data_IF_566844476833
#
_entry.id   IF_566844476833
#
_cell.length_a   1.000
_cell.length_b   1.000
_cell.length_c   1.000
_cell.angle_alpha   90.00
_cell.angle_beta   90.00
_cell.angle_gamma   90.00
#
_symmetry.space_group_name_H-M   'P 1'
#
loop_
_entity.id
_entity.type
_entity.pdbx_description
1 polymer ?
#
# COMPACT_ATOMS: atom_id res chain seq x y z
N UNK A 1 0.07 11.93 -26.01
CA UNK A 1 -0.60 12.24 -24.34
C UNK A 1 -0.77 11.10 -23.60
N UNK A 2 -0.13 11.03 -22.53
CA UNK A 2 -0.06 9.46 -22.01
C UNK A 2 -1.54 10.35 -20.47
N UNK A 3 -2.65 10.14 -20.85
CA UNK A 3 -3.44 10.05 -19.14
C UNK A 3 -2.48 9.19 -18.04
N UNK A 4 -1.35 10.19 -17.65
CA UNK A 4 -1.16 9.82 -16.16
C UNK A 4 -2.19 10.01 -15.06
N UNK A 5 -2.46 8.60 -14.74
CA UNK A 5 -3.21 8.30 -13.36
C UNK A 5 -3.00 8.82 -11.90
N UNK A 6 -3.65 10.26 -11.27
CA UNK A 6 -2.82 10.09 -9.71
C UNK A 6 -3.73 9.61 -9.02
N UNK A 7 -2.71 9.08 -8.15
CA UNK A 7 -3.05 8.13 -6.96
C UNK A 7 -2.53 9.00 -5.57
N UNK A 8 -3.62 8.81 -4.55
CA UNK A 8 -3.54 9.43 -3.08
C UNK A 8 -3.80 8.37 -2.00
N UNK A 9 -2.32 8.09 -1.46
CA UNK A 9 -2.62 6.79 -0.52
C UNK A 9 -1.70 7.33 0.79
N UNK A 10 -2.91 7.64 1.34
CA UNK A 10 -2.98 7.55 3.05
C UNK A 10 -2.45 6.07 3.63
N UNK A 11 -1.22 6.38 4.70
CA UNK A 11 -0.78 5.35 5.92
C UNK A 11 -0.75 5.71 7.04
N UNK A 12 -1.50 5.22 8.02
CA UNK A 12 -1.05 5.60 9.46
C UNK A 12 -0.90 4.48 10.33
N UNK A 13 -0.37 4.51 11.66
CA UNK A 13 -0.12 2.99 12.40
C UNK A 13 -1.36 3.51 13.50
N UNK A 14 -2.15 2.49 13.72
CA UNK A 14 -3.13 2.86 14.85
C UNK A 14 -2.17 2.44 16.38
N UNK A 15 -3.39 2.73 17.15
CA UNK A 15 -2.81 2.44 18.90
C UNK A 15 -2.24 0.94 18.95
N UNK A 16 -2.84 -0.08 18.50
CA UNK A 16 -2.47 -1.39 18.68
C UNK A 16 -0.67 -1.83 17.34
N UNK A 17 -0.31 -0.88 16.91
CA UNK A 17 0.48 -0.84 16.11
C UNK A 17 0.59 -1.51 15.03
N UNK A 18 -0.54 -1.69 14.19
CA UNK A 18 -1.42 -1.84 13.02
C UNK A 18 -1.23 -1.10 11.99
N UNK A 19 -0.62 -1.52 10.32
CA UNK A 19 -0.73 -0.36 9.87
C UNK A 19 -2.41 -0.42 9.05
N UNK A 20 -2.93 0.97 8.78
CA UNK A 20 -4.31 1.05 7.94
C UNK A 20 -3.80 2.34 7.02
N UNK A 21 -4.68 1.86 5.86
CA UNK A 21 -4.11 1.84 4.38
C UNK A 21 -5.79 2.80 4.06
N UNK A 22 -5.81 4.10 3.65
CA UNK A 22 -6.58 4.66 2.56
C UNK A 22 -5.77 4.89 1.51
N UNK A 23 -6.94 4.74 0.00
CA UNK A 23 -7.02 4.67 -1.22
C UNK A 23 -7.49 5.81 -2.20
N UNK A 24 -7.27 6.84 -2.89
CA UNK A 24 -8.38 7.14 -3.74
C UNK A 24 -7.67 7.54 -5.18
N UNK A 25 -8.29 7.78 -6.16
CA UNK A 25 -7.59 8.21 -7.71
C UNK A 25 -8.43 8.67 -8.57
N UNK A 26 -8.39 9.34 -9.35
CA UNK A 26 -8.81 10.29 -10.38
C UNK A 26 -9.32 8.77 -11.28
N UNK A 27 -9.18 7.64 -11.75
CA UNK A 27 -9.72 6.60 -12.40
C UNK A 27 -9.91 5.37 -11.53
N UNK A 28 -11.14 5.28 -11.91
CA UNK A 28 -11.81 4.17 -11.47
C UNK A 28 -11.59 2.36 -11.36
N UNK A 29 -10.93 2.56 -12.23
CA UNK A 29 -9.76 1.63 -12.64
C UNK A 29 -8.84 1.26 -11.72
N UNK A 30 -8.16 1.95 -11.22
CA UNK A 30 -6.91 2.28 -10.28
C UNK A 30 -7.31 2.30 -8.76
N UNK A 31 -8.65 2.85 -8.79
CA UNK A 31 -9.58 2.44 -7.12
C UNK A 31 -10.31 1.56 -6.94
N UNK A 32 -10.17 0.48 -8.21
CA UNK A 32 -10.62 -0.85 -8.17
C UNK A 32 -9.67 -1.42 -7.26
N UNK A 33 -8.29 -1.25 -8.42
CA UNK A 33 -7.35 -2.40 -8.06
C UNK A 33 -6.88 -2.06 -6.80
N UNK A 34 -6.50 -0.58 -6.32
CA UNK A 34 -5.51 -0.41 -5.28
C UNK A 34 -6.44 -0.94 -3.89
N UNK A 35 -8.02 -1.09 -4.21
CA UNK A 35 -9.09 -1.28 -2.82
C UNK A 35 -8.17 -3.02 -2.34
N UNK A 36 -8.10 -3.58 -3.57
CA UNK A 36 -7.67 -5.24 -3.30
C UNK A 36 -5.94 -5.06 -2.37
N UNK A 37 -5.65 -4.26 -2.76
CA UNK A 37 -3.97 -3.94 -1.77
C UNK A 37 -4.47 -3.47 -0.57
N UNK A 38 -5.26 -2.80 -0.66
CA UNK A 38 -5.66 -1.90 0.81
C UNK A 38 -6.69 -3.22 1.55
N UNK A 39 -7.32 -4.21 1.03
CA UNK A 39 -8.13 -5.25 1.78
C UNK A 39 -6.69 -6.22 2.09
N UNK A 40 -6.20 -6.37 1.24
CA UNK A 40 -5.08 -7.45 1.96
C UNK A 40 -4.39 -6.95 3.02
N UNK A 41 -3.27 -5.86 3.09
CA UNK A 41 -2.69 -5.14 3.85
C UNK A 41 -2.73 -4.21 4.71
N UNK A 42 -4.52 -4.12 4.94
CA UNK A 42 -5.06 -3.05 6.46
C UNK A 42 -4.98 -4.17 7.50
N UNK A 43 -4.52 -3.68 8.28
CA UNK A 43 -4.30 -4.25 9.62
C UNK A 43 -3.49 -5.10 10.04
N UNK A 44 -2.29 -5.34 8.91
CA UNK A 44 -1.35 -5.94 8.90
C UNK A 44 -0.24 -5.01 9.97
N UNK A 45 0.89 -5.82 10.57
CA UNK A 45 2.13 -5.46 11.20
C UNK A 45 2.84 -4.73 10.29
N UNK A 46 3.95 -3.77 10.40
CA UNK A 46 4.88 -3.15 9.85
C UNK A 46 5.80 -3.96 8.75
N UNK A 47 6.41 -5.44 9.98
CA UNK A 47 7.03 -6.08 8.97
C UNK A 47 6.41 -7.17 7.98
N UNK A 48 5.04 -7.32 8.56
CA UNK A 48 4.25 -8.01 7.00
C UNK A 48 3.92 -6.85 6.23
N UNK A 49 3.97 -5.89 6.29
CA UNK A 49 3.60 -4.72 4.73
C UNK A 49 4.93 -4.22 4.15
N UNK A 50 6.17 -4.77 4.91
CA UNK A 50 7.44 -4.85 4.32
C UNK A 50 8.16 -6.02 3.80
N UNK A 51 7.29 -6.96 3.84
CA UNK A 51 7.75 -8.49 3.55
C UNK A 51 7.47 -9.21 2.24
N UNK A 52 6.25 -8.37 1.63
CA UNK A 52 5.27 -8.56 0.87
C UNK A 52 5.69 -8.07 -0.33
N UNK A 53 6.57 -9.12 -1.00
CA UNK A 53 7.40 -8.64 -2.47
C UNK A 53 6.46 -8.51 -3.74
N UNK A 54 6.63 -7.91 -4.78
CA UNK A 54 5.75 -7.54 -5.62
C UNK A 54 5.38 -8.82 -6.76
N UNK A 55 6.24 -10.21 -6.42
CA UNK A 55 5.99 -11.41 -7.43
C UNK A 55 4.46 -12.21 -6.73
N UNK A 56 4.58 -12.16 -4.85
CA UNK A 56 3.66 -12.90 -4.02
C UNK A 56 2.31 -12.04 -4.72
N UNK A 57 2.20 -10.78 -5.26
CA UNK A 57 1.05 -10.34 -5.28
C UNK A 57 0.58 -10.95 -6.94
N UNK A 58 1.13 -11.52 -7.22
CA UNK A 58 1.01 -11.91 -9.03
C UNK A 58 0.35 -13.25 -9.04
N UNK A 59 0.28 -13.69 -7.96
CA UNK A 59 -1.00 -14.73 -7.45
C UNK A 59 -2.29 -14.04 -7.36
N UNK A 60 -2.47 -13.05 -6.88
CA UNK A 60 -3.64 -11.94 -6.77
C UNK A 60 -4.17 -11.82 -8.32
N UNK A 61 -3.40 -11.65 -9.01
CA UNK A 61 -3.60 -11.20 -10.56
C UNK A 61 -4.27 -12.04 -11.08
N UNK A 62 -4.49 -13.39 -10.80
CA UNK A 62 -4.99 -14.51 -11.08
C UNK A 62 -6.66 -14.63 -10.99
N UNK A 63 -7.25 -14.25 -9.65
CA UNK A 63 -8.47 -14.09 -9.14
C UNK A 63 -9.46 -13.70 -9.89
N UNK A 64 -9.62 -13.35 -11.02
CA UNK A 64 -10.48 -12.12 -11.91
C UNK A 64 -10.62 -11.17 -12.84
N UNK A 65 -9.58 -11.09 -13.30
CA UNK A 65 -9.16 -10.07 -14.00
C UNK A 65 -8.06 -10.33 -15.01
N UNK A 66 -8.75 -10.27 -16.30
CA UNK A 66 -7.57 -11.08 -17.38
C UNK A 66 -6.27 -10.26 -17.62
N UNK A 67 -5.09 -10.78 -17.69
CA UNK A 67 -3.47 -10.62 -17.74
C UNK A 67 -2.77 -9.74 -18.61
N UNK A 68 -3.78 -8.41 -19.17
CA UNK A 68 -3.63 -8.06 -21.03
C UNK A 68 -2.86 -6.77 -20.75
N UNK A 69 -2.69 -6.55 -19.95
CA UNK A 69 -2.64 -4.78 -19.79
C UNK A 69 -1.30 -4.74 -19.13
N UNK A 70 0.07 -4.74 -19.73
CA UNK A 70 1.46 -4.35 -18.77
C UNK A 70 1.17 -2.90 -17.65
N UNK A 71 0.60 -2.25 -18.19
CA UNK A 71 0.25 -0.78 -17.69
C UNK A 71 -0.21 -0.75 -16.05
N UNK A 72 -1.17 -2.09 -16.04
CA UNK A 72 -2.19 -2.20 -14.57
C UNK A 72 -0.97 -2.70 -13.68
N UNK A 73 -0.09 -3.72 -13.79
CA UNK A 73 0.93 -3.68 -13.24
C UNK A 73 2.00 -2.89 -12.94
N UNK A 74 2.22 -1.69 -13.72
CA UNK A 74 2.94 -0.26 -13.03
C UNK A 74 1.78 -0.40 -11.62
N UNK A 75 0.58 0.24 -12.23
CA UNK A 75 -0.11 0.56 -10.95
C UNK A 75 0.03 0.39 -9.61
N UNK A 76 -0.27 -1.12 -9.63
CA UNK A 76 -0.34 -1.69 -8.38
C UNK A 76 0.87 -2.05 -7.90
N UNK A 77 2.07 -1.74 -8.38
CA UNK A 77 3.60 -1.89 -7.59
C UNK A 77 3.71 -0.84 -7.59
N UNK A 78 3.46 0.19 -7.88
CA UNK A 78 3.89 2.02 -7.38
C UNK A 78 2.85 2.30 -5.64
N UNK A 79 1.54 1.74 -6.08
CA UNK A 79 1.05 1.23 -5.05
C UNK A 79 1.72 1.11 -3.28
N UNK A 80 2.21 -0.33 -3.60
CA UNK A 80 2.87 -1.24 -2.75
C UNK A 80 3.99 -0.58 -2.04
N UNK A 81 4.63 -0.12 -3.12
CA UNK A 81 5.83 0.75 -2.86
C UNK A 81 6.26 1.63 -2.03
N UNK A 82 4.71 2.44 -2.19
CA UNK A 82 4.03 3.84 -1.75
C UNK A 82 3.63 3.72 -0.13
N UNK A 83 3.03 1.94 0.03
CA UNK A 83 2.70 1.31 1.21
C UNK A 83 3.81 1.15 2.44
N UNK A 84 4.72 0.40 1.57
CA UNK A 84 6.13 0.25 2.03
C UNK A 84 6.74 1.75 2.96
N UNK A 85 6.50 2.74 1.75
CA UNK A 85 7.97 3.54 2.22
C UNK A 85 6.80 4.08 3.34
N UNK A 86 5.55 4.30 2.96
CA UNK A 86 4.52 4.95 4.41
C UNK A 86 4.36 4.35 5.78
N UNK A 87 4.31 2.88 5.71
CA UNK A 87 5.00 1.89 6.56
C UNK A 87 6.49 2.40 7.50
N UNK A 88 7.44 2.68 6.85
CA UNK A 88 9.03 3.03 7.34
C UNK A 88 8.77 4.19 8.07
N UNK A 89 8.23 4.94 7.06
CA UNK A 89 7.87 6.59 8.08
C UNK A 89 7.41 6.57 9.23
N UNK A 90 5.88 5.65 9.41
CA UNK A 90 5.11 5.54 10.67
C UNK A 90 6.13 4.88 11.82
N UNK A 91 7.13 4.10 11.16
CA UNK A 91 7.47 3.04 12.44
C UNK A 91 8.76 4.03 13.31
N UNK A 92 9.07 4.97 12.12
CA UNK A 92 10.39 6.20 12.36
C UNK A 92 9.84 7.31 13.45
N UNK A 93 8.29 7.38 13.06
CA UNK A 93 7.68 8.23 14.06
C UNK A 93 7.47 7.91 15.53
N UNK A 94 6.53 6.47 15.24
CA UNK A 94 6.77 6.04 16.73
C UNK A 94 7.97 6.04 17.73
N UNK A 95 9.06 5.31 16.79
CA UNK A 95 10.07 5.09 17.43
C UNK A 95 10.94 6.33 18.15
N UNK A 96 10.27 8.03 17.43
CA UNK A 96 10.51 9.11 17.80
C UNK A 96 9.96 9.15 18.95
N UNK A 97 8.86 9.06 18.96
CA UNK A 97 7.81 9.48 19.91
C UNK A 97 8.50 8.48 21.49
N UNK A 98 8.46 7.21 21.45
CA UNK A 98 8.86 6.01 22.28
C UNK A 98 10.06 6.88 22.85
N UNK A 99 10.78 7.25 22.11
CA UNK A 99 12.00 7.94 22.68
C UNK A 99 11.94 9.30 23.04
N UNK A 100 10.75 9.82 23.19
CA UNK A 100 10.63 11.30 23.86
C UNK A 100 10.08 11.08 25.23
N UNK A 101 9.12 9.81 25.01
CA UNK A 101 8.43 9.97 26.58
C UNK A 101 9.47 8.57 27.31
N UNK A 102 10.63 8.80 27.18
CA UNK A 102 11.80 7.73 28.14
C UNK A 102 13.24 9.09 28.69
N UNK A 103 13.11 9.99 27.75
CA UNK A 103 13.52 10.92 28.42
C UNK A 103 12.79 12.28 29.49
#
# INVERSE_FOLDING_TARGET
MGCTTQVWLEARMDGEGRMRFKVDSDSEITKGFSSCLIWLLDGAAPPEVLGVAAEDLAAVNVAGFPSKVRSRVNTWHNVLIGMQKKTMDCVGEREKLLQSLLR
#
